data_IF_134782691041
#
_entry.id   IF_134782691041
#
_cell.length_a   1.000
_cell.length_b   1.000
_cell.length_c   1.000
_cell.angle_alpha   90.00
_cell.angle_beta   90.00
_cell.angle_gamma   90.00
#
_symmetry.space_group_name_H-M   'P 1'
#
loop_
_entity.id
_entity.type
_entity.pdbx_description
1 polymer ?
#
# COMPACT_ATOMS: atom_id res chain seq x y z
N UNK A 1 3.71 -0.59 -4.26
CA UNK A 1 4.56 -1.34 -3.25
C UNK A 1 5.57 -2.11 -3.73
N UNK A 2 6.14 -2.67 -3.32
CA UNK A 2 7.29 -3.99 -3.21
C UNK A 2 6.49 -4.78 -1.62
N UNK A 3 5.78 -6.03 -2.09
CA UNK A 3 5.40 -6.71 -1.23
C UNK A 3 4.92 -8.31 -1.20
N UNK A 4 5.89 -9.05 -0.95
CA UNK A 4 5.92 -10.30 -1.11
C UNK A 4 4.90 -11.16 -1.42
N UNK A 5 4.56 -11.49 -2.24
CA UNK A 5 3.17 -12.28 -2.78
C UNK A 5 2.44 -10.98 -3.82
N UNK A 6 2.80 -9.80 -3.81
CA UNK A 6 2.17 -8.54 -4.32
C UNK A 6 2.30 -8.91 -6.15
N UNK A 7 0.59 -8.65 -6.77
CA UNK A 7 0.29 -8.59 -7.70
C UNK A 7 0.32 -7.70 -8.89
N UNK A 8 1.65 -6.95 -8.83
CA UNK A 8 1.93 -5.55 -9.61
C UNK A 8 1.94 -5.68 -10.85
N UNK A 9 2.99 -6.75 -11.36
CA UNK A 9 3.06 -6.86 -12.72
C UNK A 9 1.87 -7.77 -13.84
N UNK A 10 0.37 -7.85 -12.80
CA UNK A 10 -0.53 -8.40 -14.00
C UNK A 10 -1.39 -7.84 -13.03
N UNK A 11 -1.76 -6.45 -12.29
CA UNK A 11 -2.65 -5.82 -12.04
C UNK A 11 -3.34 -5.27 -12.93
N UNK A 12 -2.68 -4.66 -13.80
CA UNK A 12 -3.30 -4.00 -14.94
C UNK A 12 -4.63 -5.18 -15.48
N UNK A 13 -4.05 -6.20 -16.20
CA UNK A 13 -4.93 -7.17 -16.81
C UNK A 13 -6.04 -7.35 -15.23
N UNK A 14 -5.81 -7.82 -13.96
CA UNK A 14 -6.97 -8.54 -13.25
C UNK A 14 -7.89 -6.87 -13.30
N UNK A 15 -7.18 -5.86 -13.07
CA UNK A 15 -8.46 -4.64 -12.55
C UNK A 15 -9.05 -4.53 -14.26
N UNK A 16 -8.80 -4.53 -15.40
CA UNK A 16 -9.19 -4.70 -16.55
C UNK A 16 -10.21 -5.76 -16.16
N UNK A 17 -9.72 -6.74 -16.18
CA UNK A 17 -11.36 -7.62 -16.09
C UNK A 17 -12.21 -7.28 -14.68
N UNK A 18 -11.68 -6.94 -14.09
CA UNK A 18 -12.65 -6.71 -12.75
C UNK A 18 -13.70 -5.19 -13.33
N UNK A 19 -13.18 -4.35 -14.07
CA UNK A 19 -13.63 -3.25 -14.33
C UNK A 19 -14.69 -3.34 -15.83
N UNK A 20 -14.10 -4.78 -16.52
CA UNK A 20 -15.09 -4.87 -17.52
C UNK A 20 -16.25 -5.83 -17.36
N UNK A 21 -16.62 -6.58 -15.98
CA UNK A 21 -16.99 -7.09 -15.32
C UNK A 21 -18.33 -6.64 -14.56
N UNK A 22 -17.54 -5.37 -13.67
CA UNK A 22 -18.61 -5.05 -12.97
C UNK A 22 -19.18 -3.85 -13.54
N UNK A 23 -18.67 -3.32 -14.24
CA UNK A 23 -19.19 -1.78 -15.10
C UNK A 23 -20.14 -1.64 -15.93
N UNK A 24 -20.59 -2.76 -16.85
CA UNK A 24 -20.77 -2.84 -17.96
C UNK A 24 -22.79 -3.16 -17.95
N UNK A 25 -23.19 -2.90 -17.29
CA UNK A 25 -24.59 -3.35 -17.19
C UNK A 25 -25.78 -2.04 -17.20
N UNK A 26 -26.68 -1.82 -17.39
CA UNK A 26 -27.41 -0.84 -17.23
C UNK A 26 -27.85 -0.42 -16.11
N UNK A 27 -27.87 -1.51 -15.15
CA UNK A 27 -27.97 -1.20 -13.62
C UNK A 27 -27.29 -0.48 -13.40
N UNK A 28 -26.80 0.60 -13.48
CA UNK A 28 -25.40 1.60 -12.49
C UNK A 28 -26.13 1.12 -11.06
N UNK A 29 -26.54 0.20 -10.18
CA UNK A 29 -25.63 0.08 -8.46
C UNK A 29 -24.86 0.45 -8.41
N UNK A 30 -24.20 1.46 -7.91
CA UNK A 30 -23.04 1.75 -7.24
C UNK A 30 -22.78 0.74 -6.12
N UNK A 31 -22.24 -0.63 -7.00
CA UNK A 31 -21.69 -1.42 -5.93
C UNK A 31 -20.39 -1.49 -5.72
N UNK A 32 -19.86 -1.76 -4.36
CA UNK A 32 -18.51 -1.15 -3.54
C UNK A 32 -17.47 -2.66 -4.05
N UNK A 33 -16.27 -2.33 -4.57
CA UNK A 33 -15.44 -3.30 -4.51
C UNK A 33 -14.62 -3.67 -3.24
N UNK A 34 -14.95 -5.36 -2.90
CA UNK A 34 -14.19 -5.52 -1.84
C UNK A 34 -13.03 -6.47 -1.60
N UNK A 35 -12.35 -6.44 -1.21
CA UNK A 35 -11.08 -6.74 -1.62
C UNK A 35 -10.60 -7.44 -0.23
N UNK A 36 -11.05 -8.88 -0.20
CA UNK A 36 -10.18 -9.66 1.08
C UNK A 36 -9.32 -9.64 1.85
N UNK A 37 -8.11 -9.55 0.84
CA UNK A 37 -6.31 -9.65 0.95
C UNK A 37 -5.95 -8.90 0.07
N UNK A 38 -5.83 -7.41 0.35
CA UNK A 38 -5.61 -5.85 -0.27
C UNK A 38 -4.35 -5.91 -0.53
N UNK A 39 -3.48 -6.41 0.55
CA UNK A 39 -2.02 -7.18 0.44
C UNK A 39 -1.28 -5.39 0.72
N UNK A 40 -0.38 -5.14 -0.93
CA UNK A 40 0.13 -3.79 -1.10
C UNK A 40 -0.38 -3.41 -2.32
N UNK A 41 -2.01 -3.40 -2.15
CA UNK A 41 -3.27 -2.83 -2.73
C UNK A 41 -2.85 -2.22 -4.67
N UNK A 42 -1.89 -3.17 -5.21
CA UNK A 42 -1.88 -2.88 -6.46
C UNK A 42 -2.91 -3.33 -7.32
N UNK A 43 -3.88 -3.93 -6.99
CA UNK A 43 -5.22 -4.01 -7.78
C UNK A 43 -6.27 -3.25 -7.63
N UNK A 44 -6.39 -3.21 -6.46
CA UNK A 44 -7.07 -1.70 -5.53
C UNK A 44 -6.95 -0.27 -6.09
N UNK A 45 -5.59 -0.09 -6.12
CA UNK A 45 -5.24 1.53 -7.21
C UNK A 45 -5.90 1.56 -8.06
N UNK A 46 -6.11 -0.03 -9.06
CA UNK A 46 -6.56 0.53 -11.00
C UNK A 46 -8.33 -0.26 -10.37
N UNK A 47 -8.76 -0.32 -9.81
CA UNK A 47 -10.13 -0.88 -9.63
C UNK A 47 -10.63 0.51 -9.85
N UNK A 48 -11.57 0.52 -10.90
CA UNK A 48 -12.89 1.48 -10.68
C UNK A 48 -13.77 1.04 -10.02
N UNK A 49 -13.93 1.88 -8.69
CA UNK A 49 -15.34 1.77 -7.63
C UNK A 49 -14.80 2.62 -7.12
N UNK A 50 -16.37 3.28 -6.44
CA UNK A 50 -17.00 4.81 -5.97
C UNK A 50 -16.23 4.04 -4.45
N UNK A 51 -16.81 2.96 -3.65
CA UNK A 51 -16.39 2.68 -2.74
C UNK A 51 -15.30 1.35 -2.99
N UNK A 52 -14.66 1.44 -2.24
CA UNK A 52 -13.23 0.26 -2.02
C UNK A 52 -13.12 -0.17 -0.49
N UNK A 53 -13.42 -1.56 -0.40
CA UNK A 53 -13.71 -1.72 0.93
C UNK A 53 -12.33 -3.25 0.96
N UNK A 54 -11.44 -2.80 1.55
CA UNK A 54 -9.92 -3.36 1.74
C UNK A 54 -9.56 -4.08 3.11
N UNK A 55 -9.01 -5.08 3.07
CA UNK A 55 -9.11 -5.50 4.19
C UNK A 55 -7.14 -7.05 3.69
N UNK A 56 -6.73 -6.87 5.23
CA UNK A 56 -5.65 -7.85 5.17
C UNK A 56 -5.52 -8.54 6.72
N UNK A 57 -5.16 -9.65 6.69
CA UNK A 57 -4.65 -10.06 8.61
C UNK A 57 -3.69 -9.32 8.38
N UNK A 58 -2.86 -8.83 7.99
CA UNK A 58 -1.71 -8.19 8.57
C UNK A 58 -2.01 -6.64 9.12
N UNK A 59 -1.97 -6.33 10.71
CA UNK A 59 -2.21 -5.68 11.17
C UNK A 59 -1.60 -4.19 11.08
N UNK A 60 -0.08 -4.14 11.15
CA UNK A 60 0.46 -3.30 10.93
C UNK A 60 0.50 -2.79 9.08
N UNK A 61 -0.09 -3.38 8.24
CA UNK A 61 -0.18 -3.29 7.07
C UNK A 61 -1.83 -2.55 6.76
N UNK A 62 -2.44 -2.47 7.38
CA UNK A 62 -3.37 -2.13 7.35
C UNK A 62 -3.22 -0.87 7.95
N UNK A 63 -2.60 -0.78 9.34
CA UNK A 63 -2.43 0.55 10.12
C UNK A 63 -1.71 1.54 9.20
N UNK A 64 -0.56 1.29 8.34
CA UNK A 64 -0.41 1.66 7.39
C UNK A 64 -0.07 2.53 6.20
N UNK A 65 -1.92 1.73 5.97
CA UNK A 65 -2.98 1.90 4.51
C UNK A 65 -3.93 3.33 5.75
N UNK A 66 -4.50 2.85 6.35
CA UNK A 66 -5.08 3.57 7.61
C UNK A 66 -4.01 5.34 7.79
N UNK A 67 -3.49 5.09 8.37
CA UNK A 67 -2.41 6.22 8.58
C UNK A 67 -2.11 7.01 7.36
N UNK A 68 -1.84 6.88 6.39
CA UNK A 68 -2.16 7.61 5.23
C UNK A 68 -3.47 8.29 4.56
N UNK A 69 -4.35 7.31 5.50
CA UNK A 69 -5.62 8.16 4.98
C UNK A 69 -5.97 9.40 5.65
N UNK A 70 -5.34 9.21 7.22
CA UNK A 70 -5.68 10.23 7.81
C UNK A 70 -4.07 11.24 7.71
N UNK A 71 -3.47 10.99 6.77
CA UNK A 71 -2.73 12.17 6.40
C UNK A 71 -0.88 11.76 7.13
N UNK A 72 -1.07 10.70 7.56
CA UNK A 72 0.74 10.31 7.84
C UNK A 72 1.39 10.34 6.59
N UNK A 73 2.49 10.76 6.20
CA UNK A 73 3.42 10.14 5.33
C UNK A 73 4.50 9.71 5.61
N UNK A 74 5.00 8.49 4.92
CA UNK A 74 6.26 8.11 5.20
C UNK A 74 7.60 8.58 5.24
N UNK A 75 8.66 7.98 5.76
CA UNK A 75 9.69 8.92 5.65
C UNK A 75 10.34 8.82 4.89
N UNK A 76 11.52 9.43 4.41
CA UNK A 76 12.50 9.96 3.22
C UNK A 76 13.69 8.38 3.38
N UNK A 77 13.89 8.75 4.15
CA UNK A 77 15.06 7.49 4.43
C UNK A 77 15.12 6.87 6.46
N UNK A 78 15.23 5.70 6.34
CA UNK A 78 15.40 5.10 7.47
C UNK A 78 16.76 4.49 7.74
N UNK A 79 17.53 4.55 8.87
CA UNK A 79 18.83 3.68 8.75
C UNK A 79 18.64 2.38 9.30
N UNK A 80 19.67 1.74 9.19
CA UNK A 80 19.94 0.08 9.71
C UNK A 80 19.35 0.14 11.24
N UNK A 81 19.94 1.30 12.07
CA UNK A 81 19.74 1.01 13.51
C UNK A 81 18.53 1.38 13.95
N UNK A 82 17.64 2.52 13.26
CA UNK A 82 15.93 2.69 13.12
C UNK A 82 15.08 1.30 12.88
N UNK A 83 15.74 0.72 11.20
CA UNK A 83 15.12 -0.53 11.22
C UNK A 83 15.18 -1.82 12.40
N UNK A 84 16.54 -1.54 13.20
CA UNK A 84 16.19 -2.65 14.10
C UNK A 84 15.29 -2.40 14.96
N UNK A 85 15.16 -0.93 15.83
CA UNK A 85 14.69 -0.66 16.75
C UNK A 85 13.30 -0.53 16.72
N UNK A 86 12.65 -0.45 15.15
CA UNK A 86 11.17 -0.99 14.84
C UNK A 86 10.73 -1.95 14.74
N UNK A 87 11.62 -2.76 14.38
CA UNK A 87 11.85 -4.45 14.28
C UNK A 87 11.13 -5.03 15.95
N UNK A 88 11.85 -4.42 16.72
CA UNK A 88 11.86 -4.83 18.14
C UNK A 88 10.65 -3.94 18.90
N UNK A 89 10.25 -2.90 18.75
CA UNK A 89 8.85 -2.74 18.82
C UNK A 89 8.15 -1.57 18.03
N UNK A 90 7.51 -2.74 17.63
CA UNK A 90 6.35 -3.05 16.93
C UNK A 90 5.17 -1.67 16.99
N UNK A 91 5.23 -1.90 17.91
CA UNK A 91 3.35 -1.20 18.41
C UNK A 91 3.36 0.23 18.86
N UNK A 92 5.02 0.89 19.20
CA UNK A 92 4.94 2.33 19.25
C UNK A 92 4.07 3.18 18.20
N UNK A 93 4.78 2.06 17.11
CA UNK A 93 4.16 3.13 15.43
C UNK A 93 3.39 2.24 14.60
N UNK A 94 2.81 1.69 14.89
CA UNK A 94 1.83 0.51 13.65
C UNK A 94 1.96 1.16 12.70
N UNK A 95 1.63 1.88 12.00
CA UNK A 95 1.80 2.86 10.62
C UNK A 95 3.46 2.86 10.07
N UNK A 96 4.54 3.14 10.86
CA UNK A 96 5.73 2.83 10.64
C UNK A 96 6.50 1.46 10.05
N UNK A 97 5.78 0.56 11.30
CA UNK A 97 6.14 -0.49 11.45
C UNK A 97 5.76 -1.45 10.31
N UNK A 98 4.94 -0.99 9.42
CA UNK A 98 3.76 -1.35 8.82
C UNK A 98 4.61 -1.11 7.32
N UNK A 99 5.10 0.23 7.09
CA UNK A 99 5.90 0.99 6.52
C UNK A 99 7.25 0.19 5.93
N UNK A 100 7.89 0.10 7.01
CA UNK A 100 9.57 -0.48 7.09
C UNK A 100 9.54 -2.02 7.20
N UNK A 101 9.00 -2.81 7.88
CA UNK A 101 8.08 -4.35 7.69
C UNK A 101 8.49 -4.51 6.43
N UNK A 102 7.27 -3.96 5.66
CA UNK A 102 7.61 -4.35 4.18
C UNK A 102 8.39 -3.47 3.29
N UNK A 103 8.27 -2.00 3.22
CA UNK A 103 8.94 -1.66 2.13
C UNK A 103 10.37 -1.36 2.73
N UNK A 104 11.25 -1.03 3.29
CA UNK A 104 12.20 -0.90 3.20
C UNK A 104 12.90 -2.74 3.91
N UNK A 105 12.30 -3.65 3.65
CA UNK A 105 13.03 -4.96 3.68
C UNK A 105 13.18 -5.73 2.65
N UNK A 106 14.18 -6.65 2.49
CA UNK A 106 14.26 -7.37 1.67
C UNK A 106 13.13 -7.71 0.49
N UNK A 107 13.72 -7.39 -0.96
CA UNK A 107 12.08 -7.95 -1.23
C UNK A 107 11.09 -8.48 -1.03
N UNK A 108 10.49 -6.93 -0.04
CA UNK A 108 9.09 -6.74 0.29
C UNK A 108 8.63 -8.18 1.38
N UNK A 109 9.54 -8.38 2.04
CA UNK A 109 9.27 -9.55 3.19
C UNK A 109 9.06 -9.02 4.87
N UNK A 110 7.99 -9.37 5.19
CA UNK A 110 8.03 -8.93 6.75
C UNK A 110 9.49 -8.89 7.16
N UNK A 111 9.98 -8.01 7.74
CA UNK A 111 11.20 -7.86 8.27
C UNK A 111 12.62 -8.90 8.05
N UNK A 112 12.24 -9.42 6.71
CA UNK A 112 13.22 -9.91 5.81
C UNK A 112 14.70 -9.51 5.76
N UNK A 113 15.23 -8.78 6.55
CA UNK A 113 16.02 -8.18 6.71
C UNK A 113 16.19 -6.75 5.99
N UNK A 114 17.31 -5.64 6.46
CA UNK A 114 17.64 -4.14 5.99
C UNK A 114 17.52 -4.14 4.63
N UNK A 115 17.09 -3.74 3.78
CA UNK A 115 17.41 -3.11 2.51
C UNK A 115 18.17 -2.31 2.12
N UNK A 116 19.18 -2.70 1.37
CA UNK A 116 20.27 -1.58 0.90
C UNK A 116 20.46 -2.29 -0.54
N UNK A 117 21.39 -0.63 -1.43
CA UNK A 117 21.66 -1.31 -2.57
C UNK A 117 23.40 -1.46 -2.28
N UNK A 118 24.15 -1.75 -3.19
CA UNK A 118 25.50 -1.67 -3.36
C UNK A 118 26.67 -0.77 -2.65
N UNK A 119 25.96 0.60 -2.53
CA UNK A 119 26.43 1.56 -1.89
C UNK A 119 26.51 1.83 -0.61
N UNK A 120 24.95 1.08 -0.15
CA UNK A 120 24.90 1.22 1.45
C UNK A 120 23.39 1.99 1.11
N UNK A 121 23.37 2.56 0.11
CA UNK A 121 21.75 3.36 0.17
C UNK A 121 20.49 2.67 0.38
N UNK A 122 19.83 3.28 1.31
CA UNK A 122 18.68 2.55 1.50
C UNK A 122 17.19 2.63 0.43
N UNK A 123 16.23 1.56 0.50
CA UNK A 123 15.50 1.50 -0.59
C UNK A 123 14.27 2.41 -0.05
N UNK A 124 14.40 3.12 0.89
CA UNK A 124 13.10 3.77 1.62
C UNK A 124 12.50 4.71 1.02
N UNK A 125 13.34 5.53 0.23
CA UNK A 125 12.76 6.85 -0.77
C UNK A 125 11.83 5.71 -2.26
N UNK A 126 13.11 4.77 -2.47
CA UNK A 126 11.77 4.09 -3.04
C UNK A 126 10.34 3.41 -2.83
N UNK A 127 10.53 2.77 -1.58
CA UNK A 127 9.66 2.22 -1.05
C UNK A 127 8.28 2.92 -0.93
N UNK A 128 8.79 4.49 -0.24
CA UNK A 128 7.72 5.59 -0.17
C UNK A 128 6.73 6.21 -1.99
N UNK A 129 7.72 6.19 -2.82
CA UNK A 129 7.00 6.59 -3.94
C UNK A 129 6.37 5.44 -4.48
N UNK A 130 6.60 4.45 -4.09
CA UNK A 130 5.82 3.00 -3.98
C UNK A 130 4.59 2.79 -3.41
N UNK A 131 4.39 3.04 -2.86
CA UNK A 131 3.42 2.99 -1.11
C UNK A 131 2.36 4.58 -2.10
N UNK A 132 3.08 5.48 -2.08
CA UNK A 132 2.23 6.80 -2.71
C UNK A 132 1.90 6.83 -3.75
N UNK A 133 2.48 6.01 -4.82
CA UNK A 133 1.50 5.75 -5.81
C UNK A 133 0.12 4.76 -5.92
N UNK A 134 0.69 4.02 -5.28
CA UNK A 134 -0.53 2.71 -4.46
C UNK A 134 -1.64 3.44 -4.29
N UNK A 135 -1.06 4.48 -3.22
CA UNK A 135 -2.40 4.78 -2.85
C UNK A 135 -2.64 6.27 -3.57
N UNK A 136 -2.23 7.30 -4.36
CA UNK A 136 -2.81 8.21 -4.72
C UNK A 136 -3.30 8.08 -6.29
N UNK A 137 -3.01 6.66 -6.81
CA UNK A 137 -3.44 6.28 -8.44
C UNK A 137 -2.16 7.05 -9.32
N UNK A 138 -2.30 6.28 -10.13
CA UNK A 138 -0.60 6.54 -11.44
C UNK A 138 -0.68 8.29 -11.76
N UNK A 139 -1.88 8.65 -11.42
CA UNK A 139 -2.47 10.45 -12.09
C UNK A 139 -1.82 11.51 -11.91
N UNK A 140 -1.31 11.39 -10.41
CA UNK A 140 -0.71 12.48 -9.50
C UNK A 140 0.48 12.38 -9.17
N UNK A 141 1.53 13.60 -9.85
CA UNK A 141 2.21 14.17 -9.22
C UNK A 141 1.47 14.57 -7.60
N UNK A 142 2.80 14.35 -6.91
CA UNK A 142 2.27 14.34 -5.03
C UNK A 142 2.14 16.45 -5.07
N UNK A 143 1.97 16.57 -5.90
CA UNK A 143 1.60 18.11 -5.55
C UNK A 143 0.05 18.15 -4.83
N UNK A 144 -1.02 17.77 -4.76
CA UNK A 144 -2.29 18.08 -4.55
C UNK A 144 -2.37 17.82 -3.13
N UNK A 145 -2.79 18.22 -2.24
CA UNK A 145 -3.20 18.01 -0.49
C UNK A 145 -4.50 17.37 -0.32
N UNK A 146 -4.78 17.30 -1.33
CA UNK A 146 -6.33 16.06 -1.43
C UNK A 146 -6.13 14.80 -2.24
N UNK A 147 -5.56 13.51 -1.96
CA UNK A 147 -5.82 12.16 -2.18
C UNK A 147 -7.34 12.10 -3.00
N UNK A 148 -7.45 11.65 -3.96
CA UNK A 148 -8.59 11.69 -4.85
C UNK A 148 -8.68 10.06 -5.01
N UNK A 149 -7.64 9.74 -4.62
CA UNK A 149 -6.90 7.90 -5.50
C UNK A 149 -8.07 7.46 -4.60
N UNK A 150 -7.80 6.59 -3.92
CA UNK A 150 -8.09 5.64 -2.56
C UNK A 150 -8.90 5.83 -1.47
N UNK A 151 -10.18 5.96 -2.13
CA UNK A 151 -11.11 6.06 -0.34
C UNK A 151 -11.41 4.52 -0.21
N UNK A 152 -10.57 4.29 0.77
CA UNK A 152 -10.58 2.67 1.14
C UNK A 152 -11.23 2.90 2.24
N UNK A 153 -12.68 2.46 3.02
CA UNK A 153 -12.88 1.75 3.87
C UNK A 153 -12.24 0.64 4.12
N UNK A 154 -11.28 0.83 5.27
CA UNK A 154 -10.17 -0.60 5.35
C UNK A 154 -10.66 -0.74 6.39
N UNK A 155 -11.30 -1.95 7.15
CA UNK A 155 -11.73 -2.83 7.56
C UNK A 155 -10.70 -3.85 7.84
N UNK A 156 -10.31 -4.12 9.48
CA UNK A 156 -9.55 -5.12 9.87
C UNK A 156 -10.82 -5.93 10.96
N UNK A 157 -10.79 -7.71 10.41
CA UNK A 157 -11.85 -8.41 10.81
C UNK A 157 -10.38 -9.29 11.79
#
# INVERSE_FOLDING_TARGET
MQYMGGKCLISNEIALIINTHTWGGQDEEHRPFVSLFCGGCAIEAKVKADIKICNDIHPYLIAMWKGLQNGWTPPDAISKEEYQYIKAHKDENPALTGFVGFGCSFGGKWFGGYAHDKRGDDYCGQAKRGVMRDYCGEDKTITSKTPTGLKLSLIHI
#
